data_IF_927208122823
#
_entry.id   IF_927208122823
#
_cell.length_a   1.000
_cell.length_b   1.000
_cell.length_c   1.000
_cell.angle_alpha   90.00
_cell.angle_beta   90.00
_cell.angle_gamma   90.00
#
_symmetry.space_group_name_H-M   'P 1'
#
loop_
_entity.id
_entity.type
_entity.pdbx_description
1 polymer ?
#
# COMPACT_ATOMS: atom_id res chain seq x y z
N UNK A 1 2.38 -7.35 -8.04
CA UNK A 1 2.19 -7.27 -7.09
C UNK A 1 2.57 -5.45 -6.59
N UNK A 2 3.93 -5.74 -6.34
CA UNK A 2 4.72 -4.24 -6.01
C UNK A 2 4.05 -3.30 -6.50
N UNK A 3 4.20 -3.11 -8.12
CA UNK A 3 4.16 -1.70 -8.90
C UNK A 3 2.81 -1.91 -9.38
N UNK A 4 2.03 -2.62 -9.07
CA UNK A 4 0.14 -2.19 -9.49
C UNK A 4 -0.23 -1.29 -7.86
N UNK A 5 0.38 -2.08 -6.79
CA UNK A 5 -0.50 -1.25 -5.38
C UNK A 5 0.62 0.32 -4.97
N UNK A 6 1.89 0.06 -5.88
CA UNK A 6 2.24 1.71 -5.95
C UNK A 6 1.91 2.97 -6.84
N UNK A 7 1.17 1.90 -8.12
CA UNK A 7 0.43 2.84 -8.93
C UNK A 7 -1.14 3.46 -8.39
N UNK A 8 -1.57 2.30 -7.48
CA UNK A 8 -3.07 2.50 -7.46
C UNK A 8 -2.73 3.86 -5.98
N UNK A 9 -2.28 3.71 -5.02
CA UNK A 9 -1.71 4.30 -3.94
C UNK A 9 -1.39 5.69 -4.06
N UNK A 10 -0.21 5.48 -5.26
CA UNK A 10 0.50 7.11 -5.97
C UNK A 10 -0.54 7.60 -6.73
N UNK A 11 -1.40 7.24 -7.46
CA UNK A 11 -2.60 7.83 -8.21
C UNK A 11 -3.76 8.60 -7.06
N UNK A 12 -4.08 7.89 -6.24
CA UNK A 12 -4.55 8.33 -4.77
C UNK A 12 -4.13 9.61 -4.36
N UNK A 13 -2.75 9.41 -3.92
CA UNK A 13 -1.87 10.77 -3.07
C UNK A 13 -1.53 11.63 -4.12
N UNK A 14 -1.44 11.23 -5.43
CA UNK A 14 -1.63 12.44 -6.33
C UNK A 14 -2.56 13.75 -6.34
N UNK A 15 -3.60 12.94 -6.48
CA UNK A 15 -5.38 13.93 -6.17
C UNK A 15 -4.76 14.02 -4.92
N UNK A 16 -4.94 13.69 -3.70
CA UNK A 16 -4.73 14.19 -2.59
C UNK A 16 -4.15 15.24 -2.10
N UNK A 17 -2.75 15.39 -2.35
CA UNK A 17 -1.73 16.19 -2.35
C UNK A 17 -1.90 17.57 -3.53
N UNK A 18 -2.19 17.17 -4.30
CA UNK A 18 -2.97 18.17 -5.46
C UNK A 18 -3.49 19.20 -4.67
N UNK A 19 -5.12 18.31 -4.25
CA UNK A 19 -6.47 19.02 -3.92
C UNK A 19 -6.52 19.51 -2.10
N UNK A 20 -5.48 19.17 -1.41
CA UNK A 20 -5.27 19.39 0.28
C UNK A 20 -3.69 19.17 -0.11
N UNK A 21 -3.02 20.85 0.56
CA UNK A 21 -1.87 20.57 0.94
C UNK A 21 -1.24 20.15 2.15
N UNK A 22 -2.36 19.96 3.18
CA UNK A 22 -2.10 19.22 4.88
C UNK A 22 -2.07 17.66 4.15
N UNK A 23 -2.24 17.55 3.46
CA UNK A 23 -2.44 15.69 2.82
C UNK A 23 -0.83 14.80 2.77
N UNK A 24 -0.15 16.63 2.28
CA UNK A 24 1.52 15.78 1.83
C UNK A 24 2.53 15.85 3.11
N UNK A 25 1.80 16.37 4.18
CA UNK A 25 2.58 16.74 5.77
C UNK A 25 1.98 15.42 6.29
N UNK A 26 0.58 14.71 6.38
CA UNK A 26 0.19 13.73 6.85
C UNK A 26 0.89 12.16 6.32
N UNK A 27 0.38 12.29 4.94
CA UNK A 27 0.81 10.92 4.24
C UNK A 27 2.60 10.61 4.81
N UNK A 28 3.30 12.04 4.73
CA UNK A 28 4.87 11.98 5.25
C UNK A 28 4.92 11.31 7.04
N UNK A 29 3.88 11.75 7.70
CA UNK A 29 4.03 11.35 9.20
C UNK A 29 3.47 9.85 8.92
N UNK A 30 2.31 9.80 8.40
CA UNK A 30 1.83 8.12 8.44
C UNK A 30 3.00 7.02 7.70
N UNK A 31 3.67 7.83 6.77
CA UNK A 31 4.51 6.57 5.72
C UNK A 31 5.87 5.87 6.60
N UNK A 32 6.44 6.87 7.42
CA UNK A 32 6.72 6.42 8.44
C UNK A 32 7.06 4.78 9.39
N UNK A 33 5.81 5.20 10.27
CA UNK A 33 5.29 3.92 10.44
C UNK A 33 4.97 2.69 9.91
N UNK A 34 4.88 3.16 8.63
CA UNK A 34 4.36 2.29 7.24
C UNK A 34 5.23 1.57 7.31
N UNK A 35 6.25 1.79 7.11
CA UNK A 35 8.00 0.91 6.96
C UNK A 35 7.95 -0.24 8.06
N UNK A 36 7.79 0.35 9.29
CA UNK A 36 8.18 -0.72 10.43
C UNK A 36 6.88 -1.57 10.49
N UNK A 37 5.54 -1.16 9.67
CA UNK A 37 4.34 -2.06 9.57
C UNK A 37 4.50 -3.07 8.57
N UNK A 38 5.03 -2.74 7.54
CA UNK A 38 5.27 -3.67 6.30
C UNK A 38 5.72 -4.90 6.46
N UNK A 39 6.10 -5.12 7.74
CA UNK A 39 7.26 -6.66 7.76
C UNK A 39 8.49 -6.55 7.26
N UNK A 40 9.02 -5.51 6.60
CA UNK A 40 10.38 -5.45 5.74
C UNK A 40 11.54 -5.30 6.89
N UNK A 41 11.38 -5.01 8.44
CA UNK A 41 11.88 -4.85 9.40
C UNK A 41 11.97 -5.89 10.07
N UNK A 42 10.69 -6.26 10.48
CA UNK A 42 9.85 -7.28 11.77
C UNK A 42 9.69 -8.68 10.54
N UNK A 43 10.38 -9.99 10.76
CA UNK A 43 9.42 -10.96 10.12
C UNK A 43 8.21 -11.38 10.93
N UNK A 44 6.92 -11.26 9.82
CA UNK A 44 5.50 -11.73 10.71
C UNK A 44 5.08 -12.42 11.16
N UNK A 45 6.06 -13.62 11.04
CA UNK A 45 6.11 -14.88 11.46
C UNK A 45 6.66 -15.26 12.62
N UNK A 46 7.66 -14.63 13.08
CA UNK A 46 7.81 -14.02 14.96
C UNK A 46 7.20 -13.33 16.07
N UNK A 47 5.79 -13.14 15.55
CA UNK A 47 5.38 -12.15 15.53
C UNK A 47 4.13 -13.12 16.53
N UNK A 48 3.71 -12.73 17.94
CA UNK A 48 2.25 -13.15 18.59
C UNK A 48 1.31 -13.45 17.76
N UNK A 49 0.36 -14.57 17.57
CA UNK A 49 -0.49 -14.88 16.34
C UNK A 49 -1.59 -13.41 16.55
N UNK A 50 -1.59 -13.02 17.71
CA UNK A 50 -2.65 -11.40 18.22
C UNK A 50 -2.23 -10.52 16.84
N UNK A 51 -0.68 -10.13 17.04
CA UNK A 51 -0.35 -9.22 15.82
C UNK A 51 -0.18 -9.69 14.56
N UNK A 52 0.16 -10.92 14.24
CA UNK A 52 0.45 -11.16 13.09
C UNK A 52 -1.10 -11.15 12.05
N UNK A 53 -2.25 -11.44 12.77
CA UNK A 53 -3.63 -11.60 11.82
C UNK A 53 -3.99 -9.46 11.74
N UNK A 54 -3.28 -8.94 12.48
CA UNK A 54 -3.50 -7.35 12.20
C UNK A 54 -2.78 -7.09 11.17
N UNK A 55 -1.13 -7.54 11.51
CA UNK A 55 -0.87 -7.11 10.47
C UNK A 55 -0.80 -7.75 9.05
N UNK A 56 -1.84 -8.90 8.47
CA UNK A 56 -1.60 -9.64 7.88
C UNK A 56 -3.10 -8.70 6.86
N UNK A 57 -3.69 -7.93 7.36
CA UNK A 57 -4.44 -7.13 6.84
C UNK A 57 -4.01 -5.95 6.03
N UNK A 58 -2.91 -5.38 5.85
CA UNK A 58 -2.11 -4.82 5.35
C UNK A 58 -1.26 -5.76 3.84
N UNK A 59 -1.61 -4.49 3.22
CA UNK A 59 -1.19 -5.32 1.14
C UNK A 59 0.10 -5.13 1.11
N UNK A 60 0.82 -4.46 1.68
CA UNK A 60 2.54 -4.16 1.95
C UNK A 60 2.82 -5.59 2.77
N UNK A 61 2.15 -6.08 3.47
CA UNK A 61 3.25 -7.28 4.10
C UNK A 61 3.24 -8.27 3.07
N UNK A 62 2.02 -8.75 1.95
CA UNK A 62 1.43 -10.00 1.40
C UNK A 62 2.65 -9.67 -0.14
N UNK A 63 3.02 -8.09 -0.20
CA UNK A 63 3.99 -7.20 -1.16
C UNK A 63 5.42 -8.02 -0.68
N UNK A 64 5.73 -7.88 0.32
CA UNK A 64 6.71 -8.22 1.42
C UNK A 64 7.45 -9.54 1.40
N UNK A 65 6.35 -10.95 1.70
CA UNK A 65 5.97 -11.76 1.82
C UNK A 65 6.73 -12.18 0.17
N UNK A 66 5.77 -12.11 -0.62
CA UNK A 66 6.14 -12.66 -2.11
C UNK A 66 7.42 -12.56 -2.20
N UNK A 67 8.30 -11.43 -2.48
CA UNK A 67 9.32 -10.99 -2.77
C UNK A 67 10.18 -11.66 -1.77
N UNK A 68 10.02 -11.99 -0.08
CA UNK A 68 11.07 -12.90 0.34
C UNK A 68 11.06 -14.58 -0.18
N UNK A 69 10.17 -14.97 -0.45
CA UNK A 69 9.65 -16.25 -1.24
C UNK A 69 11.01 -16.01 -2.61
N UNK A 70 10.82 -15.31 -3.10
CA UNK A 70 11.77 -15.30 -4.48
C UNK A 70 13.05 -15.18 -3.84
N UNK A 71 13.76 -14.67 -2.60
CA UNK A 71 15.01 -14.33 -1.97
C UNK A 71 15.72 -15.54 -1.57
N UNK A 72 14.49 -16.49 -0.38
CA UNK A 72 14.60 -17.61 0.43
C UNK A 72 14.29 -18.86 0.34
N UNK A 73 15.07 -19.80 -0.62
CA UNK A 73 14.46 -20.88 -0.89
C UNK A 73 13.97 -22.11 0.31
N UNK A 74 12.97 -22.17 0.59
CA UNK A 74 11.91 -22.67 1.62
C UNK A 74 10.99 -21.74 2.27
N UNK A 75 11.08 -20.71 2.23
CA UNK A 75 10.22 -19.80 2.41
C UNK A 75 9.13 -19.65 1.73
N UNK A 76 7.47 -20.08 2.35
CA UNK A 76 6.30 -20.33 1.65
C UNK A 76 4.97 -19.73 2.74
N UNK A 77 5.16 -18.57 2.80
CA UNK A 77 4.04 -17.75 3.13
C UNK A 77 2.36 -18.20 2.51
N UNK A 78 2.22 -19.33 3.71
CA UNK A 78 0.80 -19.65 3.01
C UNK A 78 -0.43 -18.88 3.46
N UNK A 79 -0.15 -17.01 3.97
CA UNK A 79 -1.05 -16.36 3.83
C UNK A 79 -0.86 -15.26 2.75
N UNK A 80 -0.37 -15.65 2.42
CA UNK A 80 -0.70 -14.42 0.50
C UNK A 80 -1.36 -14.69 0.39
N UNK A 81 -2.45 -14.01 -0.06
CA UNK A 81 -2.79 -13.59 -1.11
C UNK A 81 -3.26 -12.50 -2.19
N UNK A 82 -2.37 -12.86 -3.25
CA UNK A 82 -2.54 -11.53 -4.47
C UNK A 82 -3.91 -11.16 -4.96
N UNK A 83 -4.72 -11.79 -4.76
CA UNK A 83 -6.16 -11.28 -5.30
C UNK A 83 -6.54 -10.49 -4.25
N UNK A 84 -6.18 -10.43 -3.13
CA UNK A 84 -6.46 -8.99 -1.96
C UNK A 84 -5.70 -8.25 -2.80
N UNK A 85 -4.66 -8.05 -2.71
CA UNK A 85 -3.49 -7.02 -3.29
C UNK A 85 -3.52 -6.10 -4.49
N UNK A 86 -3.84 -6.76 -5.81
CA UNK A 86 -4.47 -6.55 -6.84
C UNK A 86 -6.16 -5.98 -6.64
N UNK A 87 -6.85 -6.51 -6.24
CA UNK A 87 -7.72 -5.91 -5.72
C UNK A 87 -8.27 -4.46 -4.85
N UNK A 88 -7.06 -4.34 -3.96
CA UNK A 88 -6.58 -2.90 -3.10
C UNK A 88 -6.28 -2.06 -4.41
N UNK A 89 -5.27 -2.74 -4.91
CA UNK A 89 -4.28 -1.89 -5.74
C UNK A 89 -5.25 -0.92 -6.89
N UNK A 90 -6.58 -2.16 -7.68
CA UNK A 90 -7.25 -1.71 -8.24
C UNK A 90 -8.55 -0.82 -8.39
N UNK A 91 -8.98 -0.91 -6.68
CA UNK A 91 -9.56 0.07 -6.23
C UNK A 91 -9.30 1.52 -5.69
N UNK A 92 -8.07 1.05 -5.39
CA UNK A 92 -7.23 2.70 -4.65
C UNK A 92 -6.90 3.41 -5.79
N UNK A 93 -6.37 2.48 -6.92
CA UNK A 93 -6.14 3.15 -8.56
C UNK A 93 -7.42 3.77 -9.17
N UNK A 94 -8.42 3.32 -9.17
CA UNK A 94 -9.78 3.73 -10.01
C UNK A 94 -10.39 5.10 -9.34
N UNK A 95 -10.09 4.85 -8.39
CA UNK A 95 -10.88 6.15 -7.55
C UNK A 95 -9.93 6.89 -7.34
N UNK A 96 -8.54 7.39 -7.16
CA UNK A 96 -7.48 7.96 -7.76
C UNK A 96 -7.75 8.70 -9.14
N UNK A 97 -7.52 7.89 -10.13
CA UNK A 97 -7.94 8.26 -11.69
C UNK A 97 -9.87 8.80 -11.83
N UNK A 98 -10.28 8.39 -11.21
CA UNK A 98 -11.79 9.12 -11.38
C UNK A 98 -12.09 11.02 -10.58
N UNK A 99 -11.17 10.61 -9.37
CA UNK A 99 -11.44 11.98 -8.47
C UNK A 99 -10.29 12.76 -9.74
N UNK A 100 -9.19 12.48 -10.31
CA UNK A 100 -7.91 12.94 -11.03
C UNK A 100 -9.22 13.49 -12.24
N UNK A 101 -9.82 12.91 -12.97
CA UNK A 101 -10.56 13.26 -14.13
C UNK A 101 -11.72 14.35 -13.76
N UNK A 102 -12.05 13.94 -12.31
CA UNK A 102 -13.36 14.67 -11.80
C UNK A 102 -13.26 15.86 -11.81
N UNK A 103 -11.64 16.04 -11.15
CA UNK A 103 -11.64 17.38 -10.46
C UNK A 103 -9.98 18.34 -11.26
N UNK A 104 -9.72 17.59 -12.43
CA UNK A 104 -8.61 18.07 -13.76
C UNK A 104 -8.37 19.68 -13.83
N UNK A 105 -9.62 20.15 -14.12
CA UNK A 105 -9.86 21.79 -14.18
C UNK A 105 -9.96 22.22 -13.26
N UNK A 106 -10.39 21.90 -11.87
CA UNK A 106 -10.33 22.84 -10.72
C UNK A 106 -8.38 22.85 -10.08
N UNK A 107 -8.03 21.95 -10.89
CA UNK A 107 -6.53 21.33 -10.04
C UNK A 107 -5.67 22.59 -11.09
N UNK A 108 -6.06 22.56 -12.40
CA UNK A 108 -5.66 23.79 -13.21
C UNK A 108 -5.99 24.90 -13.20
N UNK A 109 -6.78 25.59 -12.65
CA UNK A 109 -7.31 27.07 -12.36
C UNK A 109 -6.81 27.77 -11.10
N UNK A 110 -6.06 27.01 -10.02
CA UNK A 110 -5.74 27.05 -8.73
C UNK A 110 -3.91 27.28 -8.99
#
# INVERSE_FOLDING_TARGET
MAAALALGIGLLNCFLISMFQMWGTLWNVVTRPLLLLSGVMLMVDSLPPQWRDVLLWNPLVHVVAETRTGFYHGYDPSYVSPVYVFGVSLVTGTVGLLFLWRFHRYILEN
#
